data_IF_349864905331
#
_entry.id   IF_349864905331
#
_cell.length_a   1.000
_cell.length_b   1.000
_cell.length_c   1.000
_cell.angle_alpha   90.00
_cell.angle_beta   90.00
_cell.angle_gamma   90.00
#
_symmetry.space_group_name_H-M   'P 1'
#
loop_
_entity.id
_entity.type
_entity.pdbx_description
1 polymer ?
#
# COMPACT_ATOMS: atom_id res chain seq x y z
N UNK A 1 -39.10 -10.27 -58.16
CA UNK A 1 -38.26 -10.12 -57.13
C UNK A 1 -38.13 -8.65 -56.70
N UNK A 2 -38.68 -8.02 -55.67
CA UNK A 2 -38.71 -6.31 -55.34
C UNK A 2 -37.29 -6.27 -54.89
N UNK A 3 -36.37 -5.22 -55.39
CA UNK A 3 -34.96 -4.59 -54.85
C UNK A 3 -36.04 -3.85 -54.07
N UNK A 4 -35.39 -3.84 -52.41
CA UNK A 4 -35.05 -3.17 -51.51
C UNK A 4 -34.78 -2.16 -52.14
N UNK A 5 -35.21 -0.88 -52.27
CA UNK A 5 -35.08 0.20 -52.24
C UNK A 5 -33.21 0.84 -51.44
N UNK A 6 -32.83 1.62 -51.79
CA UNK A 6 -31.42 2.44 -51.48
C UNK A 6 -31.73 2.55 -50.10
N UNK A 7 -33.12 3.10 -49.94
CA UNK A 7 -33.27 3.84 -48.35
C UNK A 7 -33.61 2.57 -47.46
N UNK A 8 -34.04 1.28 -47.51
CA UNK A 8 -33.99 0.46 -46.64
C UNK A 8 -32.72 -0.01 -45.92
N UNK A 9 -31.71 -0.16 -47.08
CA UNK A 9 -30.30 -0.78 -46.64
C UNK A 9 -29.87 0.38 -45.55
N UNK A 10 -29.86 1.83 -46.11
CA UNK A 10 -29.46 2.57 -45.28
C UNK A 10 -30.10 2.79 -43.46
N UNK A 11 -31.39 2.46 -43.64
CA UNK A 11 -32.27 2.41 -42.78
C UNK A 11 -31.49 1.45 -42.05
N UNK A 12 -31.63 0.14 -42.10
CA UNK A 12 -31.00 -0.78 -41.38
C UNK A 12 -29.55 -1.08 -41.26
N UNK A 13 -28.34 0.07 -41.66
CA UNK A 13 -27.07 0.21 -41.37
C UNK A 13 -26.96 1.20 -39.82
N UNK A 14 -28.04 2.19 -40.03
CA UNK A 14 -28.10 3.43 -39.34
C UNK A 14 -28.61 2.36 -38.19
N UNK A 15 -29.49 1.65 -37.78
CA UNK A 15 -30.35 1.19 -36.94
C UNK A 15 -29.02 0.13 -36.16
N UNK A 16 -27.93 -0.71 -36.80
CA UNK A 16 -27.12 -1.46 -36.74
C UNK A 16 -26.14 -0.76 -35.88
N UNK A 17 -25.58 0.36 -36.48
CA UNK A 17 -24.49 1.01 -35.77
C UNK A 17 -25.41 1.77 -34.40
N UNK A 18 -25.97 2.56 -34.51
CA UNK A 18 -26.52 2.69 -33.47
C UNK A 18 -26.68 1.65 -32.35
N UNK A 19 -27.44 0.60 -32.58
CA UNK A 19 -27.16 -0.61 -31.76
C UNK A 19 -25.53 -1.33 -31.45
N UNK A 20 -24.81 -0.91 -32.43
CA UNK A 20 -23.25 -1.07 -32.03
C UNK A 20 -22.70 -0.48 -31.18
N UNK A 21 -23.15 0.79 -30.94
CA UNK A 21 -22.60 1.94 -30.25
C UNK A 21 -22.27 1.64 -28.79
N UNK A 22 -23.63 1.17 -27.76
CA UNK A 22 -23.38 0.55 -26.14
C UNK A 22 -22.72 -0.44 -26.07
N UNK A 23 -22.31 -1.10 -27.02
CA UNK A 23 -22.17 -2.58 -27.04
C UNK A 23 -20.14 -1.93 -27.17
N UNK A 24 -19.76 -1.38 -27.87
CA UNK A 24 -18.16 -0.62 -28.35
C UNK A 24 -17.37 0.02 -27.37
N UNK A 25 -18.70 0.82 -26.55
CA UNK A 25 -18.39 1.78 -25.40
C UNK A 25 -18.78 0.83 -24.17
N UNK A 26 -19.09 -0.10 -23.53
CA UNK A 26 -18.98 -1.19 -22.64
C UNK A 26 -17.37 -1.50 -22.94
N UNK A 27 -16.73 -2.24 -23.82
CA UNK A 27 -15.84 -2.68 -24.24
C UNK A 27 -14.59 -1.80 -23.58
N UNK A 28 -14.75 -0.41 -24.20
CA UNK A 28 -13.50 0.26 -23.70
C UNK A 28 -12.98 0.62 -22.54
N UNK A 29 -14.31 0.27 -21.50
CA UNK A 29 -13.85 0.33 -19.79
C UNK A 29 -13.27 -0.77 -19.51
N UNK A 30 -13.05 -1.87 -20.57
CA UNK A 30 -12.11 -3.09 -20.03
C UNK A 30 -10.37 -2.66 -20.14
N UNK A 31 -10.09 -1.39 -19.82
CA UNK A 31 -8.20 -1.87 -19.55
C UNK A 31 -8.46 -2.49 -18.41
N UNK A 32 -7.33 -3.48 -18.60
CA UNK A 32 -6.96 -4.08 -17.63
C UNK A 32 -6.30 -3.36 -16.58
N UNK A 33 -6.35 -3.10 -15.30
CA UNK A 33 -5.82 -2.66 -14.27
C UNK A 33 -4.01 -2.69 -14.38
N UNK A 34 -3.61 -1.93 -14.19
CA UNK A 34 -1.94 -2.39 -14.66
C UNK A 34 -1.33 -3.47 -13.66
N UNK A 35 -1.89 -3.92 -13.00
CA UNK A 35 -1.62 -4.73 -12.01
C UNK A 35 -2.32 -5.71 -11.57
N UNK A 36 -3.45 -6.12 -12.84
CA UNK A 36 -4.74 -7.22 -12.40
C UNK A 36 -5.19 -6.85 -11.17
N UNK A 37 -5.42 -6.18 -10.61
CA UNK A 37 -6.39 -5.24 -9.74
C UNK A 37 -8.04 -5.51 -10.02
N UNK A 38 -8.50 -5.84 -8.90
CA UNK A 38 -9.83 -5.59 -9.05
C UNK A 38 -10.21 -5.30 -7.57
N UNK A 39 -11.64 -4.37 -7.75
CA UNK A 39 -11.49 -3.95 -6.35
C UNK A 39 -13.42 -3.75 -6.76
N UNK A 40 -13.79 -4.75 -5.50
CA UNK A 40 -15.55 -4.86 -5.59
C UNK A 40 -15.55 -4.10 -4.02
N UNK A 41 -16.88 -3.26 -4.03
CA UNK A 41 -17.28 -2.35 -3.00
C UNK A 41 -18.73 -2.76 -3.04
N UNK A 42 -18.62 -3.12 -1.41
CA UNK A 42 -20.16 -3.62 -1.16
C UNK A 42 -21.08 -2.93 -0.78
N UNK A 43 -22.26 -2.98 -1.52
CA UNK A 43 -23.49 -1.69 -0.38
C UNK A 43 -23.64 -2.09 0.94
N UNK A 44 -23.49 -0.77 1.11
CA UNK A 44 -23.75 -0.82 2.83
C UNK A 44 -24.43 0.40 3.10
N UNK A 45 -25.31 0.79 4.18
CA UNK A 45 -25.47 2.42 4.42
C UNK A 45 -23.89 3.25 4.20
N UNK A 46 -24.84 4.29 3.84
CA UNK A 46 -22.96 5.86 3.61
C UNK A 46 -22.66 5.93 5.30
N UNK A 47 -22.46 5.00 5.74
CA UNK A 47 -21.89 5.76 7.33
C UNK A 47 -20.08 6.39 7.31
N UNK A 48 -19.93 6.87 8.03
CA UNK A 48 -18.79 7.92 7.98
C UNK A 48 -17.47 6.57 8.09
N UNK A 49 -16.98 7.47 7.82
CA UNK A 49 -15.19 7.08 7.80
C UNK A 49 -14.39 6.56 8.74
N UNK A 50 -15.42 5.32 9.49
CA UNK A 50 -14.76 4.81 10.98
C UNK A 50 -13.50 3.64 10.26
N UNK A 51 -12.31 3.52 11.25
CA UNK A 51 -11.21 2.33 10.81
C UNK A 51 -12.19 1.31 10.59
N UNK A 52 -11.71 0.35 9.12
CA UNK A 52 -12.21 -0.68 9.03
C UNK A 52 -11.12 -1.87 9.30
N UNK A 53 -11.91 -2.80 9.90
CA UNK A 53 -10.84 -3.81 10.10
C UNK A 53 -10.47 -4.50 9.18
N UNK A 54 -9.27 -4.75 8.25
CA UNK A 54 -8.43 -5.73 7.65
C UNK A 54 -8.75 -7.37 7.53
N UNK A 55 -8.78 -8.07 6.97
CA UNK A 55 -8.67 -9.28 7.00
C UNK A 55 -8.54 -10.33 5.36
N UNK A 56 -7.44 -10.91 5.66
CA UNK A 56 -7.35 -12.17 4.19
C UNK A 56 -8.54 -13.20 4.60
N UNK A 57 -9.08 -13.14 3.11
CA UNK A 57 -9.89 -14.12 2.95
C UNK A 57 -9.27 -14.97 1.37
N UNK A 58 -8.70 -15.85 1.37
CA UNK A 58 -7.54 -16.68 0.27
C UNK A 58 -6.57 -15.88 -0.04
N UNK A 59 -6.47 -15.04 -2.06
CA UNK A 59 -6.23 -14.66 -2.07
C UNK A 59 -6.50 -13.16 -1.71
N UNK A 60 -7.60 -12.54 -1.14
CA UNK A 60 -8.24 -11.64 -1.33
C UNK A 60 -7.41 -10.69 0.46
N UNK A 61 -7.81 -9.11 0.04
CA UNK A 61 -7.95 -8.50 1.30
C UNK A 61 -9.58 -7.99 1.19
N UNK A 62 -9.99 -7.82 2.69
CA UNK A 62 -11.19 -7.26 2.59
C UNK A 62 -11.39 -6.58 4.04
N UNK A 63 -12.10 -5.38 3.62
CA UNK A 63 -12.00 -4.42 4.79
C UNK A 63 -13.95 -4.44 5.25
N UNK A 64 -14.11 -4.67 6.68
CA UNK A 64 -14.94 -4.70 7.56
C UNK A 64 -15.30 -3.52 8.11
N UNK A 65 -16.61 -3.39 8.57
CA UNK A 65 -16.92 -2.46 8.81
C UNK A 65 -16.77 -2.89 11.05
N UNK A 66 -16.60 -2.22 11.58
CA UNK A 66 -16.04 -2.75 13.03
C UNK A 66 -17.20 -3.23 14.05
N UNK A 67 -18.44 -2.68 13.59
CA UNK A 67 -19.56 -2.45 14.39
C UNK A 67 -20.44 -3.26 13.78
N UNK A 68 -20.66 -3.22 12.68
CA UNK A 68 -22.02 -4.50 11.74
C UNK A 68 -20.99 -5.74 11.36
N UNK A 69 -19.35 -5.96 11.39
CA UNK A 69 -19.22 -6.64 10.95
C UNK A 69 -19.62 -6.62 9.54
N UNK A 70 -20.46 -6.00 8.42
CA UNK A 70 -20.01 -5.86 7.31
C UNK A 70 -19.05 -6.03 6.26
N UNK A 71 -18.70 -6.48 4.72
CA UNK A 71 -17.62 -6.51 4.40
C UNK A 71 -18.43 -4.81 3.51
N UNK A 72 -16.90 -4.47 3.29
CA UNK A 72 -17.38 -2.92 2.69
C UNK A 72 -16.89 -2.71 1.34
N UNK A 73 -15.78 -3.68 1.32
CA UNK A 73 -14.78 -3.39 0.02
C UNK A 73 -14.23 -5.05 0.03
N UNK A 74 -14.09 -5.29 -0.87
CA UNK A 74 -13.04 -6.82 -1.26
C UNK A 74 -12.05 -6.18 -2.35
N UNK A 75 -10.46 -6.56 -2.04
CA UNK A 75 -9.58 -6.12 -3.04
C UNK A 75 -8.80 -7.27 -3.31
N UNK A 76 -8.58 -7.73 -4.38
CA UNK A 76 -7.50 -8.52 -4.92
C UNK A 76 -6.60 -8.66 -6.44
N UNK A 77 -5.52 -8.86 -6.22
CA UNK A 77 -4.46 -9.13 -6.98
C UNK A 77 -4.72 -10.08 -7.79
N UNK A 78 -4.34 -10.24 -9.40
CA UNK A 78 -4.66 -11.35 -10.13
C UNK A 78 -2.85 -12.39 -9.86
N UNK A 79 -2.93 -13.65 -9.64
CA UNK A 79 -1.90 -14.72 -9.38
C UNK A 79 -1.46 -13.91 -7.81
N UNK A 80 -1.73 -12.93 -6.98
CA UNK A 80 -0.75 -12.55 -6.45
C UNK A 80 -1.74 -12.67 -4.55
N UNK A 81 -1.37 -13.27 -3.01
CA UNK A 81 -1.49 -13.27 -2.16
C UNK A 81 -1.17 -12.27 -1.21
N UNK A 82 -1.91 -11.70 -0.24
CA UNK A 82 -1.84 -10.32 0.34
C UNK A 82 -0.88 -11.26 1.43
N UNK A 83 0.21 -11.13 2.28
CA UNK A 83 1.24 -11.79 3.36
C UNK A 83 1.34 -11.11 4.30
N UNK A 84 1.40 -9.19 4.66
CA UNK A 84 1.01 -8.51 5.42
C UNK A 84 -0.09 -7.75 5.61
N UNK A 85 -0.70 -7.44 6.48
CA UNK A 85 -1.53 -6.12 6.27
C UNK A 85 -1.65 -4.66 7.63
N UNK A 86 -1.48 -3.80 7.28
CA UNK A 86 -1.71 -2.79 8.15
C UNK A 86 -2.99 -1.60 7.83
N UNK A 87 -3.80 -1.48 9.20
CA UNK A 87 -4.36 -0.38 9.06
C UNK A 87 -4.32 0.69 9.86
N UNK A 88 -4.57 1.61 9.31
CA UNK A 88 -4.44 3.16 9.85
C UNK A 88 -5.36 4.61 9.52
N UNK A 89 -5.46 5.11 10.44
CA UNK A 89 -6.63 6.57 9.34
C UNK A 89 -6.89 6.67 8.40
N UNK A 90 -7.67 5.83 7.45
CA UNK A 90 -7.93 6.77 5.90
C UNK A 90 -7.16 5.60 5.14
N UNK A 91 -6.14 4.48 6.02
CA UNK A 91 -5.32 3.85 5.36
C UNK A 91 -5.63 2.48 4.98
N UNK A 92 -5.59 1.77 4.36
CA UNK A 92 -5.38 0.13 4.31
C UNK A 92 -4.35 -0.45 3.42
N UNK A 93 -3.22 -0.49 4.06
CA UNK A 93 -1.97 -1.36 3.34
C UNK A 93 -1.82 -2.88 3.37
N UNK A 94 -1.49 -3.04 1.98
CA UNK A 94 -1.15 -4.65 1.83
C UNK A 94 0.03 -5.02 1.40
N UNK A 95 0.92 -5.88 1.97
CA UNK A 95 2.24 -6.30 1.51
C UNK A 95 1.82 -7.41 0.60
N UNK A 96 1.65 -7.58 -0.67
CA UNK A 96 1.73 -9.09 -1.66
C UNK A 96 2.80 -9.90 -1.76
N UNK A 97 2.52 -11.05 -2.12
CA UNK A 97 3.52 -11.76 -2.10
C UNK A 97 4.70 -11.74 -3.40
N UNK A 98 4.65 -11.03 -4.24
CA UNK A 98 5.74 -10.60 -5.08
C UNK A 98 6.07 -9.14 -4.59
N UNK A 99 6.24 -8.81 -3.68
CA UNK A 99 6.84 -7.70 -3.11
C UNK A 99 5.82 -6.11 -3.46
N UNK A 100 4.79 -6.19 -4.07
CA UNK A 100 4.27 -4.75 -4.01
C UNK A 100 3.67 -4.59 -3.06
N UNK A 101 3.34 -3.50 -2.57
CA UNK A 101 3.18 -2.72 -1.85
C UNK A 101 1.57 -1.20 -1.72
N UNK A 102 0.51 -1.67 -1.45
CA UNK A 102 -0.28 -0.74 -2.24
C UNK A 102 -1.31 -0.34 -1.10
N UNK A 103 -1.70 0.81 -1.07
CA UNK A 103 -2.48 1.13 0.19
C UNK A 103 -3.84 1.73 -0.64
N UNK A 104 -5.14 1.31 -0.13
CA UNK A 104 -6.61 1.73 -0.39
C UNK A 104 -7.10 2.26 0.49
N UNK A 105 -7.63 3.34 0.08
CA UNK A 105 -8.33 4.18 1.17
C UNK A 105 -9.85 4.16 0.16
N UNK A 106 -10.78 4.61 0.83
CA UNK A 106 -12.39 5.20 0.80
C UNK A 106 -12.52 4.04 -0.97
N UNK A 107 -12.27 3.01 -0.41
CA UNK A 107 -12.66 1.84 -1.77
C UNK A 107 -11.62 2.24 -3.13
N UNK A 108 -10.87 3.09 -3.35
CA UNK A 108 -9.76 3.10 -4.58
C UNK A 108 -8.62 2.55 -3.82
N UNK A 109 -7.62 1.99 -4.85
CA UNK A 109 -6.08 1.82 -4.70
C UNK A 109 -5.57 3.31 -5.18
N UNK A 110 -4.82 3.68 -3.89
CA UNK A 110 -4.27 5.03 -4.16
C UNK A 110 -2.86 4.99 -4.82
N UNK A 111 -1.76 4.25 -4.55
CA UNK A 111 -0.88 3.85 -4.61
C UNK A 111 -0.53 2.74 -5.17
N UNK A 112 1.03 1.95 -5.47
CA UNK A 112 1.56 1.16 -5.31
C UNK A 112 2.43 1.00 -5.76
N UNK A 113 3.65 0.31 -5.06
CA UNK A 113 5.09 0.61 -4.44
C UNK A 113 5.50 -0.62 -4.35
N UNK A 114 6.66 -1.33 -5.60
CA UNK A 114 7.10 -2.12 -5.53
C UNK A 114 8.59 -1.98 -4.27
N UNK A 115 8.44 -3.24 -3.66
CA UNK A 115 9.89 -3.20 -2.99
C UNK A 115 10.81 -4.23 -3.71
N UNK A 116 12.07 -3.42 -3.47
CA UNK A 116 13.11 -3.61 -4.30
C UNK A 116 13.81 -4.81 -3.80
N UNK A 117 13.70 -5.76 -4.44
CA UNK A 117 14.14 -6.94 -4.10
C UNK A 117 14.57 -8.48 -4.94
N UNK A 118 15.62 -9.28 -4.67
CA UNK A 118 16.18 -10.32 -6.21
C UNK A 118 15.73 -11.36 -5.18
N UNK A 119 14.76 -12.35 -5.57
CA UNK A 119 14.69 -13.30 -5.24
C UNK A 119 13.42 -13.51 -4.34
N UNK A 120 12.63 -14.93 -4.25
CA UNK A 120 11.48 -15.46 -4.31
C UNK A 120 11.32 -14.94 -2.54
N UNK A 121 9.60 -14.69 -2.30
CA UNK A 121 8.80 -14.83 -0.96
C UNK A 121 9.05 -13.89 -0.03
N UNK A 122 8.44 -12.45 -0.27
CA UNK A 122 8.66 -11.82 0.71
C UNK A 122 7.75 -12.02 2.02
N UNK A 123 8.96 -12.15 2.92
CA UNK A 123 8.63 -12.41 3.99
C UNK A 123 9.10 -10.97 4.47
N UNK A 124 8.44 -10.82 4.98
CA UNK A 124 8.03 -9.11 5.34
C UNK A 124 7.01 -9.01 6.57
N UNK A 125 6.93 -7.54 7.11
CA UNK A 125 6.06 -6.59 7.71
C UNK A 125 6.02 -5.61 7.62
N UNK A 126 4.54 -4.86 7.52
CA UNK A 126 4.14 -3.66 7.32
C UNK A 126 4.32 -3.14 9.26
N UNK A 127 4.97 -1.66 9.16
CA UNK A 127 4.63 -0.87 10.66
C UNK A 127 4.58 0.36 10.37
N UNK A 128 3.83 0.82 11.09
CA UNK A 128 3.82 2.46 11.09
C UNK A 128 5.10 2.79 11.86
N UNK A 129 5.67 4.18 11.36
CA UNK A 129 6.87 4.87 12.12
C UNK A 129 6.31 6.33 12.86
N UNK A 130 5.51 6.35 13.19
CA UNK A 130 4.71 7.65 13.63
C UNK A 130 3.24 7.47 14.18
N UNK A 131 2.88 8.28 15.28
CA UNK A 131 1.72 7.79 15.69
C UNK A 131 0.41 7.92 14.29
N UNK A 132 0.67 9.67 13.78
CA UNK A 132 -0.01 9.35 12.89
C UNK A 132 -0.28 8.51 11.72
N UNK A 133 0.96 7.61 11.80
CA UNK A 133 1.20 6.97 10.52
C UNK A 133 1.48 7.87 8.82
N UNK A 134 1.81 8.77 9.17
CA UNK A 134 2.29 9.65 7.64
C UNK A 134 3.53 8.88 6.98
N UNK A 135 4.14 7.81 7.81
CA UNK A 135 5.19 7.09 7.40
C UNK A 135 4.98 5.36 7.72
N UNK A 136 4.88 4.94 6.81
CA UNK A 136 4.97 3.51 6.47
C UNK A 136 6.24 2.52 6.50
N UNK A 137 6.43 1.95 7.64
CA UNK A 137 7.74 0.64 6.66
C UNK A 137 7.57 -0.76 6.61
N UNK A 138 8.12 -0.85 5.69
CA UNK A 138 8.12 -2.37 4.69
C UNK A 138 9.17 -2.68 5.77
N UNK A 139 9.19 -3.67 6.43
CA UNK A 139 10.30 -4.71 6.94
C UNK A 139 10.11 -5.84 6.05
N UNK A 140 11.86 -5.88 5.83
CA UNK A 140 12.17 -7.49 5.20
C UNK A 140 13.29 -8.09 5.92
N UNK A 141 13.70 -9.45 6.29
CA UNK A 141 14.87 -9.57 6.13
C UNK A 141 16.46 -8.83 6.21
N UNK A 142 16.35 -7.58 4.62
CA UNK A 142 17.22 -7.37 4.70
C UNK A 142 17.78 -5.94 4.91
N UNK A 143 16.36 -5.38 5.12
CA UNK A 143 16.34 -4.05 5.09
C UNK A 143 15.01 -3.69 5.44
N UNK A 144 15.17 -2.05 6.32
CA UNK A 144 13.64 -1.06 6.10
C UNK A 144 13.21 -0.62 5.25
N UNK A 145 12.18 -0.25 4.91
CA UNK A 145 12.38 0.76 3.44
C UNK A 145 10.46 1.37 3.76
N UNK A 146 11.11 2.95 4.14
CA UNK A 146 10.12 3.91 4.82
C UNK A 146 9.56 4.35 3.19
N UNK A 147 8.03 4.56 3.42
CA UNK A 147 7.30 4.94 2.07
C UNK A 147 6.20 6.44 3.12
N UNK A 148 6.41 7.09 2.03
CA UNK A 148 5.30 8.59 2.96
C UNK A 148 3.90 7.77 2.72
N UNK A 149 3.17 7.70 3.53
CA UNK A 149 1.58 7.06 3.58
C UNK A 149 0.39 8.10 2.38
N UNK A 150 0.76 9.26 2.15
CA UNK A 150 0.11 10.13 1.03
C UNK A 150 0.15 9.97 0.24
N UNK A 151 1.10 9.40 -0.81
CA UNK A 151 1.77 9.48 -1.98
C UNK A 151 2.53 7.97 -2.21
N UNK A 152 3.01 7.06 -1.29
CA UNK A 152 3.62 6.08 -1.65
C UNK A 152 5.11 5.81 -1.71
N UNK A 153 5.40 7.42 -2.13
CA UNK A 153 7.17 8.15 -1.92
C UNK A 153 8.05 7.14 -1.33
N UNK A 154 9.11 6.32 -1.83
CA UNK A 154 10.36 6.16 -0.30
C UNK A 154 11.07 7.36 0.03
N UNK A 155 11.27 6.94 1.01
CA UNK A 155 12.06 7.93 1.63
C UNK A 155 13.26 8.12 2.33
N UNK A 156 13.62 6.45 2.92
CA UNK A 156 14.56 5.90 3.02
C UNK A 156 14.80 4.02 3.10
N UNK A 157 16.00 3.83 2.82
CA UNK A 157 15.94 2.90 3.16
C UNK A 157 17.27 2.41 4.33
N UNK A 158 17.14 1.60 5.02
CA UNK A 158 18.46 1.16 6.30
C UNK A 158 18.64 -0.39 5.80
N UNK A 159 19.44 -0.76 5.61
CA UNK A 159 19.66 -2.62 5.48
C UNK A 159 19.96 -2.52 6.62
N UNK A 160 20.16 -4.12 6.74
CA UNK A 160 20.58 -5.23 8.23
C UNK A 160 21.95 -4.75 7.97
N UNK A 161 21.90 -4.89 9.65
CA UNK A 161 23.89 -4.97 9.68
C UNK A 161 24.15 -6.07 9.09
N UNK A 162 26.12 -6.02 8.88
CA UNK A 162 26.52 -6.89 8.23
C UNK A 162 26.13 -7.94 8.99
N UNK A 163 26.10 -9.39 8.37
CA UNK A 163 25.62 -10.69 9.28
C UNK A 163 24.65 -10.92 9.79
N UNK A 164 23.77 -9.82 9.71
CA UNK A 164 22.16 -9.90 10.56
C UNK A 164 21.15 -9.69 9.56
N UNK A 165 20.27 -10.25 10.55
CA UNK A 165 18.78 -10.14 9.32
C UNK A 165 17.75 -9.59 10.45
N UNK A 166 17.11 -8.56 9.90
CA UNK A 166 16.18 -8.32 10.56
C UNK A 166 14.92 -9.65 10.48
N UNK A 167 14.20 -9.38 11.97
CA UNK A 167 13.25 -10.69 11.90
C UNK A 167 11.66 -9.32 12.37
N UNK A 168 10.93 -9.54 11.31
CA UNK A 168 10.13 -8.68 10.68
C UNK A 168 9.07 -8.52 11.61
N UNK A 169 8.44 -9.83 12.26
CA UNK A 169 7.55 -9.83 13.01
C UNK A 169 7.80 -9.60 14.35
N UNK A 170 9.60 -9.15 14.54
CA UNK A 170 9.62 -8.75 16.37
C UNK A 170 10.05 -7.78 16.26
N UNK A 171 8.69 -6.68 16.35
CA UNK A 171 9.06 -5.34 16.53
C UNK A 171 8.14 -4.85 17.69
N UNK A 172 8.28 -3.51 18.50
CA UNK A 172 8.20 -3.15 19.66
C UNK A 172 7.91 -1.23 19.38
N UNK A 173 6.42 -1.03 19.62
CA UNK A 173 6.61 0.29 19.64
C UNK A 173 6.41 1.09 20.76
N UNK A 174 7.45 1.83 21.45
CA UNK A 174 7.80 3.03 22.37
C UNK A 174 8.07 3.90 22.42
N UNK A 175 7.23 4.52 23.18
CA UNK A 175 7.40 6.14 23.36
C UNK A 175 7.82 7.21 21.86
N UNK A 176 7.04 6.66 21.07
CA UNK A 176 7.71 7.35 19.97
C UNK A 176 8.37 6.55 18.26
N UNK A 177 8.97 5.85 19.19
CA UNK A 177 10.23 4.80 18.25
C UNK A 177 9.78 3.59 18.13
N UNK A 178 9.72 2.38 16.73
CA UNK A 178 9.69 1.49 16.05
C UNK A 178 11.27 0.49 16.90
N UNK A 179 11.00 -0.49 17.82
CA UNK A 179 12.28 -0.89 17.80
C UNK A 179 11.82 -2.21 17.25
N UNK A 180 13.24 -2.70 16.34
CA UNK A 180 13.30 -3.79 15.62
C UNK A 180 14.44 -4.85 16.26
N UNK A 181 14.07 -6.36 16.20
CA UNK A 181 14.86 -7.11 16.52
C UNK A 181 15.62 -7.82 15.04
N UNK A 182 16.83 -7.71 15.18
CA UNK A 182 18.14 -8.39 14.11
C UNK A 182 18.66 -9.86 14.69
N UNK A 183 18.39 -10.49 13.83
CA UNK A 183 19.12 -12.27 14.29
C UNK A 183 20.36 -12.14 13.64
N UNK A 184 21.80 -11.82 14.57
CA UNK A 184 23.11 -11.82 14.09
C UNK A 184 24.28 -13.13 14.08
N UNK A 185 23.31 -14.06 14.37
CA UNK A 185 23.69 -15.43 14.35
C UNK A 185 24.91 -15.52 15.49
N UNK A 186 25.65 -14.50 15.99
CA UNK A 186 26.25 -14.62 17.12
C UNK A 186 26.11 -14.16 18.53
N UNK A 187 26.32 -14.37 19.78
CA UNK A 187 26.35 -13.94 20.56
C UNK A 187 26.47 -12.90 21.23
N UNK A 188 26.25 -11.64 20.74
CA UNK A 188 26.45 -10.13 21.40
C UNK A 188 25.79 -9.83 22.43
N UNK A 189 25.97 -8.74 22.66
CA UNK A 189 25.17 -7.87 23.50
C UNK A 189 23.57 -8.12 23.18
N UNK A 190 22.61 -8.68 23.81
CA UNK A 190 21.39 -8.35 22.85
C UNK A 190 20.83 -7.07 22.45
N UNK A 191 21.92 -5.57 22.97
CA UNK A 191 21.17 -4.42 22.85
C UNK A 191 21.57 -4.13 20.85
N UNK A 192 23.23 -4.74 20.66
CA UNK A 192 23.39 -5.07 18.96
C UNK A 192 22.24 -5.47 18.30
N UNK A 193 21.86 -6.21 18.23
CA UNK A 193 20.70 -7.28 17.92
C UNK A 193 19.07 -6.17 17.57
N UNK A 194 19.20 -5.04 18.43
CA UNK A 194 18.05 -4.06 18.59
C UNK A 194 18.55 -2.30 17.89
N UNK A 195 17.35 -2.34 16.84
CA UNK A 195 17.46 -1.40 15.84
C UNK A 195 16.37 -0.31 15.89
N UNK A 196 16.52 0.69 16.53
CA UNK A 196 15.89 1.75 16.62
C UNK A 196 15.32 2.42 15.79
N UNK A 197 14.08 3.15 14.83
CA UNK A 197 13.84 3.77 14.41
C UNK A 197 12.40 4.62 14.25
N UNK A 198 12.63 5.81 13.77
CA UNK A 198 11.14 6.58 13.87
C UNK A 198 10.77 7.10 11.66
N UNK A 199 10.18 7.78 11.89
CA UNK A 199 9.54 8.24 10.30
C UNK A 199 11.16 9.03 9.85
N UNK A 200 12.32 9.29 11.00
CA UNK A 200 13.22 10.25 10.05
C UNK A 200 14.27 8.82 9.61
N UNK A 201 14.50 8.01 9.98
CA UNK A 201 15.13 6.40 9.96
C UNK A 201 16.06 6.15 11.06
N UNK A 202 17.12 5.49 11.24
CA UNK A 202 17.59 5.07 12.10
C UNK A 202 17.87 6.30 13.21
N UNK A 203 17.74 5.91 14.71
CA UNK A 203 17.80 7.12 15.86
C UNK A 203 19.47 6.51 16.35
N UNK A 204 20.19 7.24 16.04
CA UNK A 204 21.34 7.24 16.78
C UNK A 204 21.88 8.82 17.37
N UNK A 205 22.61 8.91 18.71
CA UNK A 205 23.55 10.09 19.16
C UNK A 205 23.66 10.84 17.35
N UNK A 206 23.40 12.61 17.30
CA UNK A 206 24.19 13.30 16.55
C UNK A 206 23.61 13.11 15.27
N UNK A 207 22.63 12.07 15.01
CA UNK A 207 21.99 11.33 13.75
C UNK A 207 21.91 12.54 12.91
N UNK A 208 21.69 12.58 11.23
CA UNK A 208 21.75 13.40 10.10
C UNK A 208 20.52 12.19 9.36
N UNK A 209 19.02 13.36 9.93
CA UNK A 209 17.77 12.55 9.05
C UNK A 209 18.12 12.12 7.85
N UNK A 210 17.65 10.76 7.39
CA UNK A 210 17.49 10.21 6.08
C UNK A 210 16.56 10.90 4.93
N UNK A 211 17.05 12.47 4.75
CA UNK A 211 16.09 12.97 3.60
C UNK A 211 14.41 12.60 3.48
N UNK A 212 13.89 12.77 5.35
CA UNK A 212 12.73 12.98 4.95
C UNK A 212 11.94 14.73 5.70
N UNK A 213 12.85 15.23 5.33
CA UNK A 213 12.55 16.90 5.99
C UNK A 213 12.14 17.39 4.48
N UNK A 214 10.76 18.35 4.56
CA UNK A 214 10.19 18.87 3.52
C UNK A 214 11.00 19.77 3.62
N UNK A 215 11.58 20.64 1.90
CA UNK A 215 12.00 21.46 2.28
C UNK A 215 11.34 22.43 2.59
N UNK A 216 11.34 23.45 3.41
CA UNK A 216 10.49 24.41 3.84
C UNK A 216 10.26 25.18 5.23
N UNK A 217 10.53 24.49 6.24
CA UNK A 217 10.28 24.43 7.52
C UNK A 217 12.09 24.78 8.58
N UNK A 218 12.80 25.53 7.41
CA UNK A 218 14.05 26.29 8.27
C UNK A 218 13.51 27.75 8.72
N UNK A 219 12.94 27.80 10.00
CA UNK A 219 12.50 29.74 10.61
C UNK A 219 13.84 30.04 10.09
N UNK A 220 13.27 31.15 9.59
CA UNK A 220 14.40 32.43 9.67
C UNK A 220 14.73 32.99 10.42
N UNK A 221 16.15 33.33 10.78
CA UNK A 221 16.67 33.46 11.89
C UNK A 221 16.31 34.88 12.31
N UNK A 222 15.79 35.05 13.22
CA UNK A 222 14.83 36.28 13.76
C UNK A 222 16.12 36.89 14.30
N UNK A 223 17.05 37.96 13.33
CA UNK A 223 18.29 38.75 14.07
C UNK A 223 16.76 40.19 14.80
N UNK A 224 16.95 40.52 16.00
CA UNK A 224 17.10 41.39 17.02
C UNK A 224 16.92 40.95 18.68
N UNK A 225 17.90 41.44 19.53
CA UNK A 225 18.59 42.58 19.25
C UNK A 225 19.67 42.43 20.10
#
# INVERSE_FOLDING_TARGET
MRTLGRGTRLALCAVAAVCALPLLTAAHDVRPLPYGDRLTVHAGPAGTAAPAVLRTRGTAVEAYDRGSGRARWTYHREGRRPVGLLTAPGHAFALWSDGMVTDTAHATVRWHRAVPHPGARVGGALRSLDRGTRMLAVVTPERIMAYRTEDGDLRWVLPAHDGCAFAPNRALWARGVLLLAQDCGRSGAWTDELVAVDGLGRIVPGRTPLANERPGRTGHPSRTA
#
